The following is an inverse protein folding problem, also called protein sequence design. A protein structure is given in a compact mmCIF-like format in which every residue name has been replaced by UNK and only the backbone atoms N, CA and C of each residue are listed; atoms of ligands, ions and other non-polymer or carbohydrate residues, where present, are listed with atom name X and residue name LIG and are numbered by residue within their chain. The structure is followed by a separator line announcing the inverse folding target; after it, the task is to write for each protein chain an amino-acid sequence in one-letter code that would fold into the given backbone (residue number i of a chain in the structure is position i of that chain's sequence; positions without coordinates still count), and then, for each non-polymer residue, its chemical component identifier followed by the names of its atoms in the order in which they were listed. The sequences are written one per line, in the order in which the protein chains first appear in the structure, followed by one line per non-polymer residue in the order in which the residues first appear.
data_IF_817698152356
#
_entry.id   IF_817698152356
#
_cell.length_a   1.000
_cell.length_b   1.000
_cell.length_c   1.000
_cell.angle_alpha   90.00
_cell.angle_beta   90.00
_cell.angle_gamma   90.00
#
_symmetry.space_group_name_H-M   'P 1'
#
loop_
_entity.id
_entity.type
_entity.pdbx_description
1 polymer ?
#
# COMPACT_ATOMS: atom_id res chain seq x y z
N UNK A 1 26.38 -5.57 -29.72
CA UNK A 1 27.07 -6.33 -28.89
C UNK A 1 26.48 -5.51 -27.44
N UNK A 2 25.63 -6.33 -26.40
CA UNK A 2 25.04 -5.79 -25.60
C UNK A 2 26.11 -6.28 -24.23
N UNK A 3 26.83 -5.60 -23.69
CA UNK A 3 27.33 -6.19 -22.56
C UNK A 3 26.31 -6.50 -21.93
N UNK A 4 26.20 -8.45 -21.31
CA UNK A 4 25.67 -8.66 -20.13
C UNK A 4 26.30 -7.87 -19.14
N UNK A 5 24.87 -7.40 -18.76
CA UNK A 5 25.39 -7.44 -17.50
C UNK A 5 25.51 -8.09 -16.11
N UNK A 6 25.90 -7.61 -15.16
CA UNK A 6 26.74 -9.15 -14.25
C UNK A 6 25.63 -8.59 -12.89
N UNK A 7 24.64 -7.74 -13.24
CA UNK A 7 23.61 -7.40 -11.72
C UNK A 7 22.37 -7.15 -12.64
N UNK A 8 21.44 -7.92 -11.90
CA UNK A 8 19.84 -7.57 -12.20
C UNK A 8 19.31 -6.30 -12.02
N UNK A 9 18.49 -5.47 -12.85
CA UNK A 9 17.83 -4.01 -12.47
C UNK A 9 16.61 -4.25 -12.72
N UNK A 10 15.72 -3.99 -11.60
CA UNK A 10 14.64 -3.71 -11.38
C UNK A 10 13.91 -2.56 -12.39
N UNK A 11 13.08 -2.22 -12.88
CA UNK A 11 12.54 -0.73 -13.40
C UNK A 11 10.77 -1.39 -12.99
N UNK A 12 9.99 -0.21 -11.99
CA UNK A 12 8.60 -0.12 -12.07
C UNK A 12 8.28 0.50 -13.74
N UNK A 13 7.25 -0.29 -14.14
CA UNK A 13 6.66 0.38 -15.32
C UNK A 13 5.00 -0.21 -15.13
N UNK A 14 4.19 1.18 -15.07
CA UNK A 14 2.73 0.93 -14.76
C UNK A 14 1.87 0.21 -13.78
N UNK A 15 2.32 -0.48 -12.46
CA UNK A 15 2.03 -1.29 -11.58
C UNK A 15 2.52 -2.50 -12.04
N UNK A 16 3.64 -2.63 -12.84
CA UNK A 16 4.50 -3.96 -13.13
C UNK A 16 6.00 -3.44 -12.47
N UNK A 17 6.82 -4.55 -12.28
CA UNK A 17 8.60 -4.49 -12.44
C UNK A 17 8.79 -5.22 -13.50
N UNK A 18 9.44 -4.65 -14.00
CA UNK A 18 10.46 -4.86 -15.55
C UNK A 18 12.01 -5.31 -14.80
N UNK A 19 12.30 -6.90 -14.98
CA UNK A 19 13.09 -7.19 -14.91
C UNK A 19 14.23 -7.50 -15.72
N UNK A 20 15.10 -6.64 -15.96
CA UNK A 20 16.38 -6.15 -16.65
C UNK A 20 17.77 -7.19 -16.15
N UNK A 21 17.77 -8.61 -16.27
CA UNK A 21 18.90 -9.67 -15.64
C UNK A 21 18.84 -11.13 -16.63
N UNK A 22 19.72 -12.05 -16.25
CA UNK A 22 19.52 -13.23 -16.73
C UNK A 22 19.44 -14.20 -15.56
N UNK A 23 18.59 -14.01 -14.80
CA UNK A 23 17.94 -14.74 -13.54
C UNK A 23 16.36 -14.55 -13.61
N UNK A 24 15.75 -15.34 -13.80
CA UNK A 24 14.19 -16.10 -13.05
C UNK A 24 13.73 -15.82 -11.50
N UNK A 25 13.35 -14.43 -11.38
CA UNK A 25 12.66 -14.39 -10.42
C UNK A 25 11.33 -14.75 -10.35
N UNK A 26 10.95 -14.77 -8.61
CA UNK A 26 9.25 -14.90 -8.47
C UNK A 26 8.74 -14.58 -8.71
N UNK A 27 7.33 -14.95 -9.32
CA UNK A 27 6.15 -14.44 -9.59
C UNK A 27 5.98 -13.28 -10.93
N UNK A 28 7.46 -13.88 -11.71
CA UNK A 28 7.98 -12.99 -12.70
C UNK A 28 7.40 -14.01 -13.92
N UNK A 29 6.76 -13.44 -15.33
CA UNK A 29 6.68 -13.72 -16.26
C UNK A 29 7.58 -13.13 -17.50
N UNK A 30 7.63 -13.95 -18.92
CA UNK A 30 8.00 -13.34 -20.42
C UNK A 30 7.38 -12.30 -20.75
N UNK A 31 7.76 -11.56 -20.98
CA UNK A 31 6.76 -10.87 -22.04
C UNK A 31 7.55 -10.53 -22.74
N UNK A 32 6.78 -10.67 -24.28
CA UNK A 32 7.87 -10.87 -25.86
C UNK A 32 7.05 -9.76 -26.45
N UNK A 33 6.93 -8.66 -26.33
CA UNK A 33 6.55 -7.12 -26.30
C UNK A 33 7.52 -6.50 -25.52
N UNK A 34 8.46 -6.85 -24.96
CA UNK A 34 9.44 -6.32 -24.69
C UNK A 34 11.02 -6.75 -24.56
N UNK A 35 10.94 -7.93 -24.56
CA UNK A 35 11.71 -9.25 -24.72
C UNK A 35 12.56 -9.47 -22.71
N UNK A 36 11.44 -9.13 -22.00
CA UNK A 36 11.61 -9.29 -20.70
C UNK A 36 11.13 -9.93 -19.87
N UNK A 37 11.81 -10.29 -18.55
CA UNK A 37 10.37 -10.62 -17.42
C UNK A 37 9.70 -9.46 -16.91
N UNK A 38 8.40 -9.90 -16.65
CA UNK A 38 7.73 -9.07 -16.20
C UNK A 38 6.94 -9.39 -14.21
N UNK A 39 6.92 -8.81 -13.33
CA UNK A 39 5.99 -8.88 -12.14
C UNK A 39 5.14 -8.00 -11.94
N UNK A 40 3.97 -8.76 -11.20
CA UNK A 40 2.99 -7.69 -10.58
C UNK A 40 3.90 -6.93 -9.55
N UNK A 41 3.83 -5.61 -9.21
CA UNK A 41 3.98 -4.37 -8.43
C UNK A 41 4.10 -5.38 -6.74
N UNK A 42 2.51 -5.44 -6.78
CA UNK A 42 2.92 -6.41 -5.49
C UNK A 42 3.94 -7.51 -5.06
N UNK A 43 4.72 -8.09 -6.39
CA UNK A 43 5.64 -9.03 -6.04
C UNK A 43 7.11 -8.06 -5.63
N UNK A 44 6.91 -7.16 -5.31
CA UNK A 44 8.35 -6.36 -5.19
C UNK A 44 9.26 -7.06 -4.18
N UNK A 45 8.37 -7.09 -3.15
CA UNK A 45 9.09 -7.93 -1.85
C UNK A 45 9.35 -8.85 -1.84
N UNK A 46 8.98 -9.98 -2.11
CA UNK A 46 8.55 -11.15 -2.63
C UNK A 46 10.43 -11.88 -3.55
N UNK A 47 10.87 -10.50 -4.70
CA UNK A 47 11.81 -10.72 -5.70
C UNK A 47 12.85 -9.69 -4.73
N UNK A 48 12.61 -8.43 -3.88
CA UNK A 48 13.98 -8.30 -3.12
C UNK A 48 14.22 -9.08 -2.09
N UNK A 49 13.47 -9.94 -1.22
CA UNK A 49 13.84 -10.73 -0.39
C UNK A 49 14.17 -12.26 -1.25
N UNK A 50 14.33 -12.72 -2.58
CA UNK A 50 14.90 -13.50 -3.21
C UNK A 50 16.26 -13.25 -3.21
N UNK A 51 16.12 -11.90 -3.76
CA UNK A 51 17.45 -11.29 -4.48
C UNK A 51 18.60 -11.44 -3.13
N UNK A 52 18.04 -10.70 -2.09
CA UNK A 52 18.89 -11.04 -0.85
C UNK A 52 19.21 -11.91 -0.33
N UNK A 53 18.30 -13.16 -0.17
CA UNK A 53 18.42 -14.24 0.23
C UNK A 53 19.42 -14.91 -0.47
N UNK A 54 19.89 -14.93 -1.89
CA UNK A 54 20.74 -15.73 -2.73
C UNK A 54 22.03 -14.85 -2.75
N UNK A 55 22.13 -13.59 -2.23
CA UNK A 55 23.39 -12.75 -2.17
C UNK A 55 23.36 -12.17 -3.83
N UNK A 56 22.30 -12.50 -4.58
CA UNK A 56 22.72 -11.80 -6.05
C UNK A 56 22.58 -10.14 -6.02
N UNK A 57 23.06 -9.78 -6.90
CA UNK A 57 23.60 -8.21 -6.70
C UNK A 57 22.35 -7.54 -7.81
N UNK A 58 22.22 -6.21 -7.84
CA UNK A 58 20.63 -6.00 -8.13
C UNK A 58 20.70 -4.12 -7.56
N UNK A 59 19.95 -3.35 -9.05
CA UNK A 59 19.82 -2.33 -9.09
C UNK A 59 18.19 -2.01 -8.51
N UNK A 60 17.78 -1.66 -7.91
CA UNK A 60 16.78 -0.90 -7.23
C UNK A 60 16.33 0.67 -7.99
N UNK A 61 15.49 0.43 -9.10
CA UNK A 61 14.85 1.50 -10.08
C UNK A 61 13.43 1.22 -9.74
N UNK A 62 12.86 0.54 -9.27
CA UNK A 62 11.37 0.95 -8.92
C UNK A 62 11.01 1.37 -7.51
N UNK A 63 11.45 1.06 -6.45
CA UNK A 63 11.13 2.35 -5.26
C UNK A 63 11.27 3.60 -5.09
N UNK A 64 10.37 4.27 -5.58
CA UNK A 64 10.28 6.09 -5.72
C UNK A 64 9.29 6.46 -4.75
N UNK A 65 9.18 6.25 -3.67
CA UNK A 65 8.77 6.35 -1.89
C UNK A 65 8.54 7.77 -2.02
N UNK A 66 7.77 8.88 -1.67
CA UNK A 66 7.53 9.80 -0.64
C UNK A 66 7.75 9.61 0.47
N UNK A 67 9.25 10.40 0.88
CA UNK A 67 10.06 10.82 1.74
C UNK A 67 9.09 11.21 2.84
N UNK A 68 8.59 10.35 4.24
CA UNK A 68 8.65 11.19 5.48
C UNK A 68 9.66 11.52 6.51
N UNK A 69 9.08 12.65 6.77
CA UNK A 69 10.04 13.69 7.52
C UNK A 69 10.21 12.86 8.90
N UNK A 70 11.60 13.31 9.40
CA UNK A 70 11.94 12.08 10.69
C UNK A 70 11.48 12.99 12.11
N UNK A 71 10.82 14.42 11.65
CA UNK A 71 10.75 15.39 12.71
C UNK A 71 9.05 15.57 12.94
N UNK A 72 8.19 14.13 12.31
CA UNK A 72 6.70 14.76 12.12
C UNK A 72 6.42 14.76 13.63
N UNK A 73 5.97 15.88 14.19
CA UNK A 73 5.51 15.69 15.67
C UNK A 73 3.59 15.72 15.43
N UNK A 74 4.00 13.71 16.42
CA UNK A 74 1.99 13.43 16.71
C UNK A 74 1.55 14.28 17.46
N UNK A 75 0.58 15.06 17.88
CA UNK A 75 -0.20 15.71 18.91
C UNK A 75 -1.26 14.48 19.21
N UNK A 76 -0.90 12.88 19.09
CA UNK A 76 -1.74 11.61 19.54
C UNK A 76 -1.99 11.63 20.79
N UNK A 77 -2.66 11.90 21.71
CA UNK A 77 -3.58 11.86 23.02
C UNK A 77 -4.82 10.65 23.38
N UNK A 78 -4.75 9.67 22.44
CA UNK A 78 -5.48 9.22 22.07
C UNK A 78 -5.30 7.14 22.61
N UNK A 79 -5.63 6.82 24.00
CA UNK A 79 -5.54 5.69 24.06
C UNK A 79 -6.43 4.79 23.56
N UNK A 80 -5.85 3.61 23.16
CA UNK A 80 -6.01 2.45 22.55
C UNK A 80 -6.90 1.70 23.53
N UNK A 81 -8.75 1.41 23.40
CA UNK A 81 -9.02 0.13 24.25
C UNK A 81 -8.67 -1.25 23.93
N UNK A 82 -8.39 -1.70 24.70
CA UNK A 82 -7.96 -3.39 25.41
C UNK A 82 -7.85 -4.21 23.58
N UNK A 83 -8.80 -4.21 23.17
CA UNK A 83 -9.43 -5.05 22.06
C UNK A 83 -8.60 -4.20 20.48
N UNK A 84 -8.38 -3.10 20.68
CA UNK A 84 -8.04 -2.21 19.94
C UNK A 84 -6.42 -1.97 19.78
N UNK A 85 -6.18 -2.46 20.93
CA UNK A 85 -4.22 -2.46 20.84
C UNK A 85 -4.04 -3.87 20.86
N UNK A 86 -4.71 -5.01 21.04
CA UNK A 86 -4.43 -6.25 20.34
C UNK A 86 -4.73 -6.42 19.32
N UNK A 87 -5.99 -6.00 18.22
CA UNK A 87 -5.82 -5.81 16.78
C UNK A 87 -4.92 -5.39 16.38
N UNK A 88 -3.98 -4.21 16.74
CA UNK A 88 -2.58 -3.61 16.33
C UNK A 88 -1.75 -4.29 16.58
N UNK A 89 -1.55 -4.90 17.93
CA UNK A 89 -0.31 -5.83 18.02
C UNK A 89 -0.57 -7.09 16.91
N UNK A 90 -1.62 -7.63 16.51
CA UNK A 90 -1.63 -8.96 16.36
C UNK A 90 -1.15 -8.31 14.24
N UNK A 91 -1.56 -7.36 13.85
CA UNK A 91 -1.34 -7.05 12.47
C UNK A 91 0.36 -6.40 12.45
N UNK A 92 0.84 -5.87 13.93
CA UNK A 92 1.95 -5.87 13.75
C UNK A 92 3.07 -7.13 13.69
N UNK A 93 2.58 -8.15 14.28
CA UNK A 93 2.91 -9.44 14.14
C UNK A 93 3.21 -9.99 12.74
N UNK A 94 1.68 -9.86 12.21
CA UNK A 94 1.88 -10.51 10.79
C UNK A 94 2.34 -9.50 9.59
N UNK A 95 4.00 -9.39 10.02
CA UNK A 95 4.25 -8.92 9.09
C UNK A 95 3.71 -7.15 8.59
N UNK A 96 3.06 -6.59 8.91
CA UNK A 96 2.08 -5.01 9.18
C UNK A 96 1.25 -5.42 7.48
N UNK A 97 0.72 -6.62 7.54
CA UNK A 97 0.11 -7.35 6.03
C UNK A 97 -1.33 -7.40 6.88
N UNK A 98 -2.42 -7.75 6.20
CA UNK A 98 -3.85 -8.25 6.43
C UNK A 98 -4.95 -7.40 6.93
N UNK A 99 -5.99 -7.89 7.46
CA UNK A 99 -7.28 -7.47 7.50
C UNK A 99 -7.15 -6.94 8.96
N UNK A 100 -7.63 -6.22 9.82
CA UNK A 100 -8.51 -6.15 11.12
C UNK A 100 -9.97 -5.68 10.64
N UNK A 101 -10.98 -6.98 11.68
CA UNK A 101 -12.28 -6.46 11.38
C UNK A 101 -12.91 -5.99 12.89
N UNK A 102 -13.81 -5.15 12.83
CA UNK A 102 -14.35 -4.72 14.07
C UNK A 102 -16.08 -3.41 13.69
N UNK A 103 -16.85 -4.15 14.37
CA UNK A 103 -18.15 -3.47 14.04
C UNK A 103 -17.74 -1.77 13.51
N UNK A 104 -18.98 -1.30 13.10
CA UNK A 104 -19.48 0.31 12.73
C UNK A 104 -18.68 0.85 14.09
N UNK A 105 -18.43 1.89 14.58
CA UNK A 105 -18.20 2.72 15.65
C UNK A 105 -17.44 2.39 16.56
N UNK A 106 -16.51 1.33 16.32
CA UNK A 106 -15.62 0.40 16.98
C UNK A 106 -13.99 0.84 17.52
N UNK A 107 -14.37 2.18 16.28
CA UNK A 107 -12.69 2.98 16.20
C UNK A 107 -11.54 2.51 15.31
N UNK A 108 -11.97 2.06 13.84
CA UNK A 108 -11.01 1.67 13.02
C UNK A 108 -10.51 2.50 13.05
N UNK A 109 -11.05 3.78 12.22
CA UNK A 109 -9.54 5.18 12.30
C UNK A 109 -8.99 5.29 13.05
N UNK A 110 -9.20 4.77 14.58
CA UNK A 110 -7.98 5.04 15.64
C UNK A 110 -7.04 4.42 15.40
N UNK A 111 -7.13 3.17 14.98
CA UNK A 111 -6.41 1.92 14.86
C UNK A 111 -5.57 2.14 13.75
N UNK A 112 -6.01 2.52 12.82
CA UNK A 112 -5.65 2.55 11.67
C UNK A 112 -4.48 4.36 11.79
N UNK A 113 -4.65 5.06 12.32
CA UNK A 113 -3.58 6.46 13.05
C UNK A 113 -2.69 5.85 13.75
N UNK A 114 -3.20 4.92 14.70
CA UNK A 114 -1.63 4.44 15.49
C UNK A 114 -0.74 3.67 14.43
N UNK A 115 -1.42 2.59 13.11
CA UNK A 115 -0.85 1.99 12.31
C UNK A 115 -0.11 3.43 11.56
N UNK A 116 -0.52 4.21 10.99
CA UNK A 116 0.69 5.55 10.47
C UNK A 116 1.79 5.82 11.50
N UNK A 117 1.32 6.10 12.93
CA UNK A 117 1.93 6.44 14.03
C UNK A 117 3.40 5.52 13.75
N UNK A 118 3.11 4.18 14.07
CA UNK A 118 4.17 3.07 13.99
C UNK A 118 5.25 3.02 13.15
N UNK A 119 4.36 3.20 11.87
CA UNK A 119 5.25 3.16 10.18
C UNK A 119 6.27 3.89 9.97
N UNK A 120 5.50 5.58 10.64
CA UNK A 120 6.26 6.52 10.34
C UNK A 120 6.49 7.07 8.90
N UNK A 121 5.58 6.33 7.79
CA UNK A 121 5.82 5.93 6.33
C UNK A 121 5.01 6.52 5.20
N UNK A 122 5.55 6.77 4.02
CA UNK A 122 4.80 7.17 2.99
C UNK A 122 3.01 6.27 2.73
N UNK A 123 2.23 7.21 3.14
CA UNK A 123 0.75 6.51 3.34
C UNK A 123 -0.50 6.81 2.75
N UNK A 124 -0.83 5.41 1.85
CA UNK A 124 -2.03 6.07 0.91
C UNK A 124 -3.34 5.41 1.42
N UNK A 125 -4.63 6.07 2.08
CA UNK A 125 -5.21 6.07 2.66
C UNK A 125 -6.62 6.16 1.48
N UNK A 126 -7.44 4.74 1.44
CA UNK A 126 -8.16 4.24 0.03
C UNK A 126 -9.70 3.61 0.62
N UNK A 127 -10.38 5.01 0.39
CA UNK A 127 -12.08 5.15 0.76
C UNK A 127 -13.20 5.06 -0.48
N UNK A 128 -14.51 4.22 0.22
CA UNK A 128 -15.50 4.20 -1.06
C UNK A 128 -15.86 5.76 -1.32
N UNK A 129 -15.66 6.62 -0.50
CA UNK A 129 -16.43 7.83 -1.12
C UNK A 129 -15.91 9.05 -0.56
N UNK A 130 -16.28 10.15 -1.43
CA UNK A 130 -15.65 11.76 -1.21
C UNK A 130 -15.66 11.98 -0.09
N UNK A 131 -17.07 12.14 0.89
CA UNK A 131 -17.53 12.20 2.17
C UNK A 131 -16.41 11.44 3.12
N UNK A 132 -16.38 10.64 3.00
CA UNK A 132 -15.42 9.66 3.52
C UNK A 132 -13.71 9.36 3.41
N UNK A 133 -13.56 10.55 2.45
CA UNK A 133 -12.13 11.34 2.16
C UNK A 133 -12.08 12.49 2.84
N UNK A 134 -12.65 13.26 3.20
CA UNK A 134 -12.83 14.80 3.74
C UNK A 134 -12.94 14.21 5.34
N UNK A 135 -13.88 13.14 5.69
CA UNK A 135 -13.54 12.59 6.89
C UNK A 135 -12.45 12.20 7.11
N UNK A 136 -11.96 11.34 6.73
CA UNK A 136 -10.12 10.98 7.32
C UNK A 136 -9.26 11.87 7.09
N UNK A 137 -9.44 12.77 6.06
CA UNK A 137 -8.55 14.36 5.94
C UNK A 137 -8.65 14.74 7.39
N UNK A 138 -9.74 15.06 7.98
CA UNK A 138 -9.73 16.17 8.93
C UNK A 138 -9.68 15.28 10.46
N UNK A 139 -9.83 13.70 10.32
CA UNK A 139 -9.18 12.93 11.43
C UNK A 139 -7.51 12.70 11.42
N UNK A 140 -7.04 12.77 10.63
CA UNK A 140 -5.66 13.34 10.23
C UNK A 140 -4.95 14.29 10.61
N UNK A 141 -5.69 15.49 10.76
CA UNK A 141 -5.71 16.73 10.89
C UNK A 141 -5.27 17.31 12.11
N UNK A 142 -5.95 16.86 13.00
CA UNK A 142 -6.15 16.42 14.63
C UNK A 142 -5.23 15.81 15.27
N UNK A 143 -4.44 14.73 14.85
CA UNK A 143 -3.06 14.22 15.25
C UNK A 143 -1.79 14.57 14.41
N UNK A 144 -1.89 15.25 13.32
CA UNK A 144 -0.86 15.41 12.87
C UNK A 144 -0.43 17.06 13.04
N UNK A 145 0.53 17.47 13.77
CA UNK A 145 1.24 18.99 13.77
C UNK A 145 1.58 19.23 12.18
N UNK A 146 2.02 18.74 11.43
CA UNK A 146 2.44 19.12 10.32
C UNK A 146 1.20 18.84 9.01
N UNK A 147 0.33 20.07 9.04
CA UNK A 147 -0.83 19.90 8.35
C UNK A 147 -0.17 19.59 6.22
N UNK A 148 1.22 19.94 6.07
CA UNK A 148 1.69 20.33 4.84
C UNK A 148 1.82 18.80 4.22
N UNK A 149 2.05 17.84 5.03
CA UNK A 149 2.07 16.30 5.09
C UNK A 149 0.92 15.59 4.18
N UNK A 150 0.01 15.94 4.76
CA UNK A 150 -1.69 15.73 4.33
C UNK A 150 -2.57 16.10 2.73
N UNK A 151 -2.38 15.21 1.91
CA UNK A 151 -3.36 15.21 0.69
C UNK A 151 -4.45 14.84 0.40
N UNK A 152 -5.15 14.91 -0.39
CA UNK A 152 -6.51 14.31 -0.75
C UNK A 152 -6.07 14.22 -2.18
N UNK A 153 -6.67 13.16 -2.80
CA UNK A 153 -6.45 12.98 -4.32
C UNK A 153 -8.05 12.09 -4.69
N UNK A 154 -8.42 12.81 -5.33
CA UNK A 154 -10.38 12.67 -6.33
C UNK A 154 -11.20 13.65 -6.07
N UNK A 155 -12.26 13.44 -6.63
CA UNK A 155 -13.42 14.52 -6.30
C UNK A 155 -13.13 16.19 -6.55
N UNK A 156 -11.96 16.04 -7.95
CA UNK A 156 -11.04 17.57 -8.24
C UNK A 156 -9.85 18.03 -7.69
N UNK A 157 -9.63 17.03 -6.52
CA UNK A 157 -8.13 17.22 -5.58
C UNK A 157 -7.62 16.65 -6.19
N UNK A 158 -6.03 17.11 -6.41
CA UNK A 158 -4.98 16.80 -6.85
C UNK A 158 -3.52 17.17 -6.35
N UNK A 159 -3.80 17.04 -4.71
CA UNK A 159 -2.34 17.13 -3.69
C UNK A 159 -2.28 15.70 -3.50
N UNK A 160 -1.07 15.48 -3.46
CA UNK A 160 -0.55 14.42 -3.66
C UNK A 160 0.48 14.39 -2.51
N UNK A 161 0.86 13.91 -1.28
CA UNK A 161 1.72 14.16 0.17
C UNK A 161 2.22 12.84 0.24
N UNK A 162 2.77 13.01 1.65
CA UNK A 162 3.24 11.86 2.41
C UNK A 162 2.02 10.97 3.17
N UNK A 163 1.16 11.34 3.78
CA UNK A 163 -0.41 10.98 3.49
C UNK A 163 -1.67 11.64 2.85
N UNK A 164 -1.68 10.29 1.94
CA UNK A 164 -2.46 10.99 0.89
C UNK A 164 -3.81 10.16 1.36
N UNK A 165 -5.07 10.67 1.14
CA UNK A 165 -6.63 10.40 1.35
C UNK A 165 -6.85 10.33 -0.29
N UNK A 166 -7.87 9.29 -0.68
CA UNK A 166 -7.92 9.33 -1.86
C UNK A 166 -9.47 8.06 -2.03
N UNK A 167 -10.35 8.12 -3.29
CA UNK A 167 -11.00 7.42 -3.57
C UNK A 167 -10.61 5.58 -4.02
N UNK A 168 -11.32 4.61 -3.67
CA UNK A 168 -11.27 3.34 -4.79
C UNK A 168 -11.21 4.34 -6.20
N UNK A 169 -12.04 4.55 -6.44
CA UNK A 169 -12.48 5.16 -7.86
C UNK A 169 -10.31 5.89 -8.57
N UNK A 170 -10.36 6.90 -7.53
CA UNK A 170 -9.37 7.93 -7.91
C UNK A 170 -8.15 6.90 -7.88
N UNK A 171 -8.04 6.11 -6.57
CA UNK A 171 -7.06 4.89 -6.79
C UNK A 171 -6.81 3.61 -7.48
N UNK A 172 -7.69 3.78 -8.34
CA UNK A 172 -7.78 2.47 -9.07
C UNK A 172 -7.42 3.42 -10.83
N UNK A 173 -7.85 4.21 -11.14
CA UNK A 173 -7.30 5.31 -12.05
C UNK A 173 -5.90 5.66 -12.16
N UNK A 174 -5.46 5.75 -10.85
CA UNK A 174 -4.17 6.31 -10.86
C UNK A 174 -2.62 5.48 -10.33
N UNK A 175 -3.55 4.17 -10.05
CA UNK A 175 -2.90 2.75 -10.02
C UNK A 175 -1.49 2.63 -10.21
N UNK A 176 -1.50 2.35 -11.63
CA UNK A 176 -0.20 3.01 -12.36
C UNK A 176 1.17 3.56 -11.90
N UNK A 177 0.47 4.69 -11.95
CA UNK A 177 1.67 5.74 -11.55
C UNK A 177 1.73 5.95 -10.03
N UNK A 178 0.92 5.58 -9.15
CA UNK A 178 1.04 5.83 -7.68
C UNK A 178 1.84 4.65 -7.15
N UNK A 179 1.52 3.51 -7.95
CA UNK A 179 2.25 2.21 -7.52
C UNK A 179 3.35 1.92 -7.00
N UNK A 180 4.78 2.88 -6.72
CA UNK A 180 5.68 3.03 -6.40
C UNK A 180 5.71 4.35 -5.46
N UNK A 181 5.20 5.10 -4.68
CA UNK A 181 5.25 6.28 -3.93
C UNK A 181 4.60 5.60 -2.77
N UNK A 182 4.03 4.87 -2.59
CA UNK A 182 3.68 4.69 -0.94
C UNK A 182 3.88 3.49 -0.37
N UNK A 183 4.59 3.35 0.98
CA UNK A 183 5.22 2.12 1.79
C UNK A 183 3.76 1.58 2.22
N UNK A 184 2.94 2.46 2.47
CA UNK A 184 1.78 1.68 3.75
C UNK A 184 0.40 2.22 3.02
N UNK A 185 -0.23 1.03 2.09
CA UNK A 185 -1.81 1.14 1.66
C UNK A 185 -2.25 0.84 3.36
N UNK A 186 -3.46 1.73 3.70
CA UNK A 186 -4.59 1.25 4.32
C UNK A 186 -5.74 0.95 3.22
N UNK A 187 -6.46 0.46 3.41
CA UNK A 187 -7.92 0.30 2.41
C UNK A 187 -9.07 0.16 3.58
N UNK A 188 -9.63 1.22 3.83
CA UNK A 188 -11.10 1.51 4.55
C UNK A 188 -11.77 0.86 3.43
N UNK A 189 -13.12 0.08 4.44
CA UNK A 189 -14.20 -1.14 3.65
C UNK A 189 -13.38 -1.55 2.75
N UNK A 190 -12.53 -2.49 3.37
CA UNK A 190 -11.58 -3.48 2.07
C UNK A 190 -12.18 -4.01 1.43
N UNK A 191 -13.37 -4.76 1.99
CA UNK A 191 -14.81 -5.60 1.08
C UNK A 191 -14.65 -5.18 -0.33
N UNK A 192 -14.34 -3.71 -0.67
CA UNK A 192 -14.78 -3.30 -1.76
C UNK A 192 -13.48 -3.55 -2.58
N UNK A 193 -11.90 -4.11 -1.79
CA UNK A 193 -10.76 -4.26 -2.39
C UNK A 193 -11.26 -5.56 -3.56
N UNK A 194 -11.92 -6.16 -2.96
CA UNK A 194 -12.79 -7.82 -3.94
C UNK A 194 -13.25 -7.50 -4.88
N UNK A 195 -13.87 -6.41 -5.51
CA UNK A 195 -14.28 -6.13 -6.36
C UNK A 195 -13.34 -6.61 -7.88
N UNK A 196 -14.15 -6.89 -8.89
CA UNK A 196 -13.61 -6.99 -10.08
C UNK A 196 -12.73 -5.51 -10.44
N UNK A 197 -13.52 -4.44 -10.42
CA UNK A 197 -12.84 -3.34 -10.67
C UNK A 197 -11.74 -2.93 -10.13
N UNK A 198 -11.44 -3.23 -8.64
CA UNK A 198 -10.32 -2.45 -7.69
C UNK A 198 -9.75 -3.24 -7.15
N UNK A 199 -9.80 -4.75 -7.51
CA UNK A 199 -8.42 -5.61 -7.13
C UNK A 199 -7.21 -5.02 -7.90
N UNK A 200 -6.91 -4.66 -8.86
CA UNK A 200 -5.94 -3.56 -9.51
C UNK A 200 -5.20 -2.91 -9.00
N UNK A 201 -5.69 -2.12 -8.06
CA UNK A 201 -4.57 -1.38 -6.87
C UNK A 201 -3.73 -2.39 -6.09
N UNK A 202 -4.32 -3.74 -5.40
CA UNK A 202 -3.45 -4.91 -4.86
C UNK A 202 -2.61 -5.06 -5.38
N UNK A 203 -2.37 -5.35 -6.76
CA UNK A 203 -1.72 -6.30 -7.86
C UNK A 203 0.02 -4.81 -8.36
N UNK A 204 -1.04 -3.49 -8.16
CA UNK A 204 -0.26 -2.19 -8.98
C UNK A 204 1.02 -1.88 -7.92
N UNK A 205 0.77 -1.90 -7.04
CA UNK A 205 1.52 -1.00 -5.94
C UNK A 205 2.56 -2.32 -5.10
N UNK A 206 4.05 -1.97 -4.95
CA UNK A 206 4.51 -2.02 -4.28
C UNK A 206 4.90 -2.37 -3.13
N UNK A 207 3.62 -1.53 -2.00
CA UNK A 207 3.57 -1.11 -0.66
C UNK A 207 3.90 -2.34 0.04
N UNK A 208 4.85 -2.71 0.86
CA UNK A 208 5.61 -3.90 1.56
C UNK A 208 4.43 -3.79 2.89
N UNK A 209 3.68 -2.54 3.26
CA UNK A 209 2.38 -2.64 4.64
C UNK A 209 1.28 -2.18 4.22
N UNK A 210 0.42 -3.23 4.57
CA UNK A 210 -1.20 -3.07 3.59
C UNK A 210 -1.56 -3.30 5.30
N UNK A 211 -3.35 -2.34 5.41
CA UNK A 211 -3.56 -2.79 6.57
C UNK A 211 -5.08 -2.47 5.23
N UNK A 212 -5.59 -3.55 6.06
CA UNK A 212 -7.42 -3.56 5.65
C UNK A 212 -8.26 -3.21 6.82
N UNK A 213 -9.13 -2.55 6.88
CA UNK A 213 -10.01 -2.15 7.62
C UNK A 213 -11.85 -2.72 7.35
N UNK A 214 -12.31 -3.54 7.99
CA UNK A 214 -13.88 -3.77 7.54
C UNK A 214 -14.60 -3.55 8.99
N UNK A 215 -16.04 -4.06 8.64
CA UNK A 215 -16.86 -4.91 9.68
C UNK A 215 -17.06 -6.22 9.22
N UNK A 216 -17.26 -6.22 8.15
CA UNK A 216 -17.55 -7.55 7.44
C UNK A 216 -16.36 -8.23 6.24
N UNK A 217 -16.36 -9.38 6.48
CA UNK A 217 -15.63 -10.33 5.12
C UNK A 217 -16.20 -11.01 4.58
N UNK A 218 -17.05 -11.85 5.30
CA UNK A 218 -17.56 -12.82 4.32
C UNK A 218 -19.14 -12.41 3.17
N UNK A 219 -18.34 -12.11 2.19
CA UNK A 219 -19.06 -11.95 1.09
C UNK A 219 -19.77 -13.23 0.61
N UNK A 220 -21.20 -13.38 0.08
CA UNK A 220 -21.84 -14.30 -0.21
C UNK A 220 -21.11 -14.90 -1.36
N UNK A 221 -20.53 -13.72 -2.50
CA UNK A 221 -19.68 -14.21 -3.59
C UNK A 221 -18.33 -15.05 -3.48
N UNK A 222 -18.17 -15.78 -2.20
CA UNK A 222 -16.61 -15.95 -1.71
C UNK A 222 -15.74 -15.07 -2.16
N UNK A 223 -15.49 -14.02 -2.88
CA UNK A 223 -14.33 -13.62 -2.91
C UNK A 223 -13.38 -12.83 -2.01
N UNK A 224 -13.38 -12.82 -0.62
CA UNK A 224 -12.90 -12.97 0.08
C UNK A 224 -11.62 -13.30 0.55
N UNK A 225 -11.06 -14.25 -0.24
CA UNK A 225 -10.02 -15.10 -0.72
C UNK A 225 -9.11 -13.98 -1.62
N UNK A 226 -9.43 -13.32 -2.63
CA UNK A 226 -8.90 -11.93 -2.62
C UNK A 226 -8.03 -11.12 -2.17
N UNK A 227 -8.56 -10.83 -0.86
CA UNK A 227 -7.92 -10.32 0.20
C UNK A 227 -6.86 -11.26 1.39
N UNK A 228 -6.51 -12.51 0.96
CA UNK A 228 -5.84 -13.44 0.81
C UNK A 228 -4.09 -12.31 0.75
N UNK A 229 -4.41 -11.34 -0.36
CA UNK A 229 -2.74 -11.02 -0.52
C UNK A 229 -2.78 -9.87 -0.35
N UNK A 230 -3.11 -9.16 0.72
CA UNK A 230 -3.17 -8.01 1.66
C UNK A 230 -2.28 -7.94 2.24
#
# INVERSE_FOLDING_TARGET
MNKNSEYTELKYDKGTIIINGNINLPNSVYDPRIDKNRALGRSFQDIIHYLEKNNEEYIDNVSDYIKFSTQSKFNDTNVLRDYQKEALESWIANDKKGCIILPTGAGKTIIALKAILELNSSTLIIVPTLNLMEQWYESIKKILSDISLIGMLGGGYEDLKTITVTTYESAYLKSSFLGNKFKFLIFDEVHHLASEKYYLIGDHFISPYRLGLTATIEREDGRHVLLNNI
#
